data_IF_037747045884
#
_entry.id   IF_037747045884
#
_cell.length_a   1.000
_cell.length_b   1.000
_cell.length_c   1.000
_cell.angle_alpha   90.00
_cell.angle_beta   90.00
_cell.angle_gamma   90.00
#
_symmetry.space_group_name_H-M   'P 1'
#
loop_
_entity.id
_entity.type
_entity.pdbx_description
1 polymer ?
#
# COMPACT_ATOMS: atom_id res chain seq x y z
N UNK A 1 21.46 -11.16 -7.14
CA UNK A 1 20.85 -11.40 -6.43
C UNK A 1 21.51 -12.65 -5.49
N UNK A 2 22.43 -13.46 -5.85
CA UNK A 2 23.06 -14.58 -5.35
C UNK A 2 23.50 -13.88 -3.96
N UNK A 3 24.25 -12.79 -4.36
CA UNK A 3 24.79 -12.28 -2.95
C UNK A 3 24.24 -11.05 -2.13
N UNK A 4 22.85 -10.87 -2.25
CA UNK A 4 21.92 -10.06 -1.80
C UNK A 4 21.63 -10.20 -0.81
N UNK A 5 22.10 -9.57 0.24
CA UNK A 5 21.76 -9.73 1.86
C UNK A 5 20.27 -9.19 2.59
N UNK A 6 20.14 -8.16 1.83
CA UNK A 6 18.83 -7.15 2.20
C UNK A 6 18.53 -6.07 1.44
N UNK A 7 17.60 -5.46 1.38
CA UNK A 7 17.20 -4.62 0.51
C UNK A 7 16.45 -3.10 1.43
N UNK A 8 17.04 -2.11 0.86
CA UNK A 8 16.45 -0.92 1.14
C UNK A 8 15.80 0.09 0.53
N UNK A 9 14.40 0.19 0.87
CA UNK A 9 13.52 1.09 -0.50
C UNK A 9 13.41 2.52 0.58
N UNK A 10 13.38 2.90 -0.45
CA UNK A 10 13.11 5.10 -0.09
C UNK A 10 12.50 5.83 -1.11
N UNK A 11 11.49 6.26 -0.40
CA UNK A 11 10.32 6.51 -1.54
C UNK A 11 9.58 7.76 -0.41
N UNK A 12 8.78 8.91 -0.92
CA UNK A 12 7.77 9.87 -0.28
C UNK A 12 6.59 9.37 -0.47
N UNK A 13 5.31 9.69 0.48
CA UNK A 13 4.29 9.57 0.28
C UNK A 13 3.41 8.31 -0.28
N UNK A 14 2.99 8.61 -1.17
CA UNK A 14 2.07 7.57 -1.67
C UNK A 14 3.22 6.72 -2.41
N UNK A 15 4.30 6.76 -3.20
CA UNK A 15 5.34 5.67 -3.24
C UNK A 15 5.94 5.17 -2.43
N UNK A 16 5.91 5.74 -0.65
CA UNK A 16 6.46 5.04 0.28
C UNK A 16 5.47 4.13 0.72
N UNK A 17 3.69 4.06 0.46
CA UNK A 17 2.84 3.14 0.13
C UNK A 17 2.94 2.11 -0.33
N UNK A 18 3.42 2.39 -1.56
CA UNK A 18 3.33 1.64 -2.80
C UNK A 18 4.71 0.58 -2.22
N UNK A 19 5.65 0.80 -1.75
CA UNK A 19 7.05 0.29 -1.48
C UNK A 19 6.58 -0.47 0.09
N UNK A 20 6.08 0.32 0.96
CA UNK A 20 5.58 -0.89 1.82
C UNK A 20 4.51 -2.30 1.67
N UNK A 21 3.81 -1.61 0.88
CA UNK A 21 3.15 -3.48 -0.02
C UNK A 21 4.39 -3.81 -0.70
N UNK A 22 5.25 -3.55 -1.30
CA UNK A 22 6.37 -4.07 -1.59
C UNK A 22 7.56 -4.79 -1.04
N UNK A 23 7.50 -4.22 0.43
CA UNK A 23 8.03 -5.17 1.34
C UNK A 23 7.64 -6.60 1.75
N UNK A 24 6.12 -6.71 2.09
CA UNK A 24 5.54 -7.95 2.42
C UNK A 24 5.55 -8.87 1.08
N UNK A 25 5.65 -8.83 -0.15
CA UNK A 25 5.86 -9.42 -1.45
C UNK A 25 6.86 -9.75 -1.69
N UNK A 26 8.16 -9.11 -1.47
CA UNK A 26 9.71 -9.46 -1.36
C UNK A 26 9.88 -10.39 -0.41
N UNK A 27 9.76 -9.98 0.93
CA UNK A 27 9.84 -10.80 2.07
C UNK A 27 9.35 -12.11 2.30
N UNK A 28 8.14 -11.93 1.59
CA UNK A 28 7.09 -13.33 1.56
C UNK A 28 7.69 -14.45 0.50
N UNK A 29 7.75 -13.82 -0.46
CA UNK A 29 8.20 -14.63 -1.98
C UNK A 29 9.50 -14.79 -1.92
N UNK A 30 10.92 -14.26 -1.10
CA UNK A 30 11.77 -14.13 -1.95
C UNK A 30 12.69 -14.41 -0.67
N UNK A 31 12.19 -14.14 0.63
CA UNK A 31 13.09 -14.74 1.95
C UNK A 31 14.39 -13.74 2.12
N UNK A 32 14.28 -12.33 1.60
CA UNK A 32 15.08 -11.37 1.54
C UNK A 32 14.61 -10.21 2.74
N UNK A 33 15.09 -9.80 3.73
CA UNK A 33 14.86 -8.57 4.40
C UNK A 33 14.79 -7.60 3.89
N UNK A 34 13.61 -6.30 3.92
CA UNK A 34 13.14 -5.69 3.39
C UNK A 34 13.10 -4.41 4.40
N UNK A 35 13.85 -3.42 4.08
CA UNK A 35 13.61 -1.84 5.12
C UNK A 35 12.88 -1.06 3.96
N UNK A 36 11.46 -0.31 4.49
CA UNK A 36 11.13 1.03 3.80
C UNK A 36 11.24 2.13 4.73
N UNK A 37 11.91 3.40 4.17
CA UNK A 37 11.84 4.20 5.12
C UNK A 37 11.64 5.79 3.90
N UNK A 38 11.09 6.55 4.61
CA UNK A 38 10.77 7.89 4.05
C UNK A 38 12.21 8.76 3.27
N UNK A 39 12.57 8.96 2.40
CA UNK A 39 13.55 9.20 1.42
C UNK A 39 14.17 10.61 2.71
N UNK A 40 13.18 11.35 2.98
CA UNK A 40 13.58 12.55 4.18
C UNK A 40 14.37 12.08 5.52
N UNK A 41 14.02 11.10 5.77
CA UNK A 41 14.38 10.43 7.40
C UNK A 41 15.80 9.61 6.70
N UNK A 42 15.87 9.13 5.59
CA UNK A 42 16.79 8.10 5.23
C UNK A 42 18.36 9.14 5.08
N UNK A 43 17.87 10.59 4.78
CA UNK A 43 19.40 11.18 4.21
C UNK A 43 20.04 11.69 5.26
N UNK A 44 19.21 11.87 6.82
CA UNK A 44 20.13 12.62 7.94
C UNK A 44 20.21 11.51 9.01
N UNK A 45 20.21 10.05 8.77
CA UNK A 45 20.88 9.26 9.84
C UNK A 45 22.14 8.65 9.45
N UNK A 46 22.95 7.60 9.81
CA UNK A 46 23.47 6.66 9.62
C UNK A 46 23.38 5.96 9.04
N UNK A 47 23.05 5.48 7.53
CA UNK A 47 22.51 4.25 6.41
C UNK A 47 23.60 3.54 6.76
N UNK A 48 23.39 2.40 6.79
CA UNK A 48 23.94 0.98 6.80
C UNK A 48 23.58 -0.02 5.69
N UNK A 49 24.12 0.43 4.48
CA UNK A 49 23.85 0.02 3.51
C UNK A 49 25.29 -0.82 2.75
N UNK A 50 25.58 -1.15 2.05
CA UNK A 50 26.85 -1.78 1.42
C UNK A 50 26.64 -2.39 -0.16
N UNK A 51 27.68 -3.26 -0.79
CA UNK A 51 27.64 -3.68 -1.91
C UNK A 51 26.64 -4.77 -1.83
N UNK A 52 26.03 -5.30 -0.92
CA UNK A 52 25.35 -6.44 -0.73
C UNK A 52 23.69 -6.29 -0.52
N UNK A 53 24.29 -4.42 -0.39
CA UNK A 53 21.96 -4.32 -0.51
C UNK A 53 21.91 -3.19 -2.23
N UNK A 54 20.73 -3.77 -2.22
CA UNK A 54 19.81 -3.64 -3.01
C UNK A 54 18.92 -1.97 -2.52
N UNK A 55 19.61 -1.17 -2.95
CA UNK A 55 18.42 -0.01 -3.19
C UNK A 55 17.48 0.70 -3.70
N UNK A 56 16.18 0.53 -3.70
CA UNK A 56 15.39 0.46 -4.74
C UNK A 56 14.86 2.02 -4.19
N UNK A 57 14.96 3.49 -5.59
CA UNK A 57 14.09 4.71 -5.06
C UNK A 57 13.40 3.97 -5.97
N UNK A 58 11.76 5.08 -5.05
CA UNK A 58 10.23 4.64 -5.20
C UNK A 58 9.75 6.41 -5.75
N UNK A 59 9.78 6.68 -7.07
CA UNK A 59 9.24 7.89 -7.47
C UNK A 59 8.21 8.06 -8.53
N UNK A 60 6.88 8.26 -8.46
CA UNK A 60 6.39 8.51 -10.11
C UNK A 60 7.11 9.88 -10.81
N UNK A 61 7.65 10.82 -10.36
CA UNK A 61 8.11 11.87 -11.01
C UNK A 61 9.57 11.85 -11.19
N UNK A 62 10.30 10.60 -10.82
CA UNK A 62 11.59 10.60 -10.62
C UNK A 62 12.65 12.06 -9.98
N UNK A 63 11.81 13.36 -10.04
CA UNK A 63 12.61 14.22 -9.52
C UNK A 63 12.18 14.55 -7.88
N UNK A 64 11.65 13.92 -7.03
CA UNK A 64 11.69 14.33 -5.42
C UNK A 64 13.12 14.34 -5.45
N UNK A 65 13.15 15.03 -4.67
CA UNK A 65 15.02 15.79 -4.10
C UNK A 65 15.29 14.90 -3.13
N UNK A 66 14.53 14.61 -1.83
CA UNK A 66 15.13 13.54 -1.10
C UNK A 66 15.45 12.33 -1.27
N UNK A 67 14.45 11.68 -2.35
CA UNK A 67 14.48 10.53 -2.62
C UNK A 67 15.99 10.42 -3.89
N UNK A 68 16.41 11.77 -4.46
CA UNK A 68 17.25 11.60 -5.62
C UNK A 68 18.72 11.54 -4.57
N UNK A 69 18.66 12.08 -3.48
CA UNK A 69 19.68 12.53 -2.08
C UNK A 69 19.80 11.00 -1.45
N UNK A 70 18.80 10.63 -1.39
CA UNK A 70 18.79 9.12 -0.59
C UNK A 70 19.50 7.75 -1.62
N UNK A 71 18.95 8.16 -2.99
CA UNK A 71 19.96 6.94 -3.79
C UNK A 71 21.26 7.54 -4.07
N UNK A 72 21.54 8.52 -4.20
CA UNK A 72 22.88 9.33 -4.46
C UNK A 72 24.18 8.38 -3.19
N UNK A 73 23.61 8.73 -2.42
CA UNK A 73 23.98 8.60 -0.83
C UNK A 73 24.65 6.96 -0.80
N UNK A 74 23.22 6.17 -1.22
CA UNK A 74 23.70 4.96 -1.42
C UNK A 74 24.70 4.19 -2.38
N UNK A 75 24.56 4.88 -3.30
CA UNK A 75 25.48 4.91 -4.68
C UNK A 75 26.96 4.87 -4.16
N UNK A 76 27.37 6.24 -3.21
CA UNK A 76 28.40 6.13 -3.17
C UNK A 76 29.04 5.68 -2.27
N UNK A 77 28.30 4.45 -1.53
CA UNK A 77 28.56 3.66 -0.51
C UNK A 77 28.66 2.46 -1.14
N UNK A 78 28.80 1.75 -2.50
CA UNK A 78 28.90 0.82 -3.26
C UNK A 78 27.49 -0.06 -3.57
N UNK A 79 25.92 0.23 -2.98
CA UNK A 79 24.94 -0.36 -3.22
C UNK A 79 24.78 0.02 -4.78
N UNK A 80 24.26 -1.48 -5.30
CA UNK A 80 23.30 -1.79 -6.65
C UNK A 80 21.88 -0.81 -6.24
N UNK A 81 21.77 0.41 -7.29
CA UNK A 81 20.65 0.86 -7.36
C UNK A 81 19.77 0.70 -8.82
N UNK A 82 18.27 -0.03 -7.72
CA UNK A 82 17.23 0.09 -8.50
C UNK A 82 16.49 1.35 -8.23
N UNK A 83 15.73 1.94 -9.63
CA UNK A 83 14.49 2.13 -9.65
C UNK A 83 13.64 2.42 -10.40
N UNK A 84 12.54 2.59 -9.08
CA UNK A 84 10.99 2.17 -9.93
C UNK A 84 10.22 3.88 -9.86
N UNK A 85 10.03 4.37 -11.61
CA UNK A 85 9.68 5.75 -11.78
C UNK A 85 9.06 5.56 -13.10
N UNK A 86 8.20 6.19 -13.59
CA UNK A 86 6.97 6.96 -14.65
C UNK A 86 7.34 7.66 -15.49
N UNK A 87 8.98 7.80 -15.07
CA UNK A 87 9.63 8.74 -15.87
C UNK A 87 10.92 8.34 -15.96
N UNK A 88 11.00 7.80 -17.41
CA UNK A 88 12.67 6.74 -17.68
C UNK A 88 13.48 8.09 -18.01
N UNK A 89 13.30 8.96 -18.32
CA UNK A 89 14.00 10.15 -18.49
C UNK A 89 14.49 11.40 -17.36
N UNK A 90 14.25 10.90 -16.24
CA UNK A 90 14.33 11.76 -15.42
C UNK A 90 15.63 11.66 -14.64
N UNK A 91 15.87 12.54 -13.67
CA UNK A 91 17.12 12.68 -12.71
C UNK A 91 17.47 10.94 -11.92
N UNK A 92 16.34 10.49 -11.53
CA UNK A 92 16.21 9.58 -10.81
C UNK A 92 16.33 8.25 -11.69
N UNK A 93 16.30 8.30 -12.81
CA UNK A 93 16.37 7.18 -13.87
C UNK A 93 17.49 7.10 -14.24
N UNK A 94 18.36 8.44 -14.27
CA UNK A 94 19.65 8.51 -14.57
C UNK A 94 20.80 7.87 -13.94
N UNK A 95 20.23 8.16 -12.65
CA UNK A 95 21.35 7.64 -11.14
C UNK A 95 21.16 6.06 -11.27
N UNK A 96 20.40 4.99 -11.92
CA UNK A 96 20.26 3.81 -11.90
C UNK A 96 21.42 2.65 -12.15
N UNK A 97 21.17 1.63 -11.50
CA UNK A 97 22.16 0.79 -12.11
C UNK A 97 21.09 -0.39 -13.04
N UNK A 98 19.67 -0.02 -12.74
CA UNK A 98 19.04 -0.77 -13.19
C UNK A 98 17.59 0.09 -12.76
N UNK A 99 16.66 -0.25 -13.99
CA UNK A 99 15.04 0.79 -13.95
C UNK A 99 14.11 -0.61 -14.53
N UNK A 100 13.32 0.31 -13.32
CA UNK A 100 11.59 -0.91 -13.69
C UNK A 100 10.94 0.82 -14.44
N UNK A 101 10.27 0.46 -15.43
CA UNK A 101 9.72 1.99 -16.06
C UNK A 101 7.84 1.21 -15.30
N UNK A 102 7.38 2.30 -14.42
CA UNK A 102 5.89 2.33 -14.32
C UNK A 102 4.65 1.80 -14.95
N UNK A 103 4.91 2.74 -16.21
CA UNK A 103 4.05 3.26 -17.68
C UNK A 103 2.71 3.76 -17.25
N UNK A 104 2.28 4.00 -15.90
CA UNK A 104 1.11 4.79 -16.65
C UNK A 104 0.47 5.58 -16.41
N UNK A 105 1.33 6.45 -18.07
CA UNK A 105 0.93 7.18 -18.38
C UNK A 105 1.21 8.82 -17.66
N UNK A 106 0.47 9.73 -18.31
CA UNK A 106 0.63 11.10 -17.38
C UNK A 106 -0.70 10.95 -15.99
N UNK A 107 -0.12 11.20 -14.93
CA UNK A 107 -0.33 11.56 -13.89
C UNK A 107 -0.77 13.16 -13.87
N UNK A 108 -2.08 13.39 -14.04
CA UNK A 108 -2.31 15.24 -14.04
C UNK A 108 -3.07 15.59 -12.55
N UNK A 109 -3.80 14.61 -11.60
CA UNK A 109 -4.11 15.25 -10.59
C UNK A 109 -2.69 15.27 -9.66
N UNK A 110 -3.20 16.15 -8.56
CA UNK A 110 -1.85 15.77 -7.69
C UNK A 110 -2.30 14.69 -6.77
N UNK A 111 -3.31 14.57 -6.24
CA UNK A 111 -3.75 13.72 -5.92
C UNK A 111 -3.13 12.00 -6.94
N UNK A 112 -2.28 11.38 -6.74
CA UNK A 112 -1.89 10.28 -7.20
C UNK A 112 -3.00 8.52 -7.29
N UNK A 113 -3.50 8.23 -8.38
CA UNK A 113 -3.97 7.58 -8.18
C UNK A 113 -3.64 6.08 -8.94
N UNK A 114 -4.15 6.14 -10.35
CA UNK A 114 -3.32 4.88 -11.77
C UNK A 114 -2.08 4.81 -11.48
N UNK A 115 -1.15 5.97 -11.11
CA UNK A 115 0.63 6.19 -10.97
C UNK A 115 0.83 5.06 -9.53
N UNK A 116 -0.14 5.06 -8.61
CA UNK A 116 -0.04 4.32 -7.04
C UNK A 116 -0.43 2.67 -7.52
N UNK A 117 -1.55 2.90 -8.14
CA UNK A 117 -1.63 1.38 -9.09
C UNK A 117 -0.69 0.34 -9.89
N UNK A 118 0.09 1.49 -10.67
CA UNK A 118 0.82 1.13 -11.68
C UNK A 118 1.80 0.46 -10.86
N UNK A 119 2.49 1.31 -9.51
CA UNK A 119 3.63 1.15 -8.83
C UNK A 119 3.24 0.01 -7.90
N UNK A 120 2.61 -0.89 -7.30
CA UNK A 120 1.53 -1.33 -6.64
C UNK A 120 2.53 -3.30 -7.58
N UNK A 121 1.79 -2.91 -9.22
CA UNK A 121 1.63 -3.83 -9.74
C UNK A 121 3.43 -3.82 -10.56
N UNK A 122 4.03 -3.28 -10.21
CA UNK A 122 5.26 -2.99 -10.64
C UNK A 122 6.15 -3.46 -9.47
N UNK A 123 5.97 -3.51 -8.16
CA UNK A 123 6.06 -4.63 -6.97
C UNK A 123 5.83 -5.93 -6.94
N UNK A 124 4.80 -6.10 -7.45
CA UNK A 124 4.16 -7.81 -7.45
C UNK A 124 4.96 -8.33 -8.38
N UNK A 125 5.35 -7.55 -9.81
CA UNK A 125 6.22 -8.43 -11.29
C UNK A 125 7.59 -8.29 -10.88
N UNK A 126 8.12 -7.57 -9.88
CA UNK A 126 9.59 -7.25 -9.00
C UNK A 126 9.56 -8.57 -8.41
N UNK A 127 8.82 -8.58 -7.63
CA UNK A 127 8.73 -9.91 -6.20
C UNK A 127 8.99 -11.34 -7.19
N UNK A 128 7.47 -11.25 -7.86
CA UNK A 128 7.92 -12.61 -8.54
C UNK A 128 8.57 -12.87 -9.40
N UNK A 129 9.57 -11.81 -10.63
CA UNK A 129 10.73 -12.21 -11.15
C UNK A 129 11.49 -12.16 -9.85
N UNK A 130 12.14 -11.55 -9.02
CA UNK A 130 13.05 -12.22 -8.20
C UNK A 130 12.72 -13.61 -7.50
N UNK A 131 11.35 -13.90 -6.93
CA UNK A 131 11.12 -15.36 -6.75
C UNK A 131 11.82 -16.34 -7.70
N UNK A 132 11.02 -16.43 -8.68
CA UNK A 132 11.67 -17.23 -9.96
C UNK A 132 13.15 -17.18 -10.55
N UNK A 133 13.71 -15.93 -10.49
CA UNK A 133 15.18 -16.26 -10.55
C UNK A 133 16.38 -16.89 -9.27
N UNK A 134 15.45 -16.61 -7.76
CA UNK A 134 16.17 -17.46 -6.45
C UNK A 134 15.60 -18.70 -6.42
N UNK A 135 14.40 -18.99 -7.44
CA UNK A 135 14.05 -20.39 -7.04
C UNK A 135 13.35 -20.57 -6.17
N UNK A 136 12.56 -19.61 -4.92
CA UNK A 136 12.56 -19.67 -3.73
C UNK A 136 10.74 -19.71 -3.28
N UNK A 137 10.09 -20.18 -4.57
CA UNK A 137 8.99 -20.05 -4.37
C UNK A 137 8.62 -21.03 -5.25
N UNK A 138 7.57 -21.63 -5.22
CA UNK A 138 7.04 -23.27 -5.98
C UNK A 138 6.39 -22.35 -7.76
N UNK A 139 6.85 -23.31 -8.49
CA UNK A 139 6.15 -22.56 -9.68
C UNK A 139 4.78 -22.49 -10.06
N UNK A 140 4.07 -23.40 -9.32
CA UNK A 140 2.44 -24.08 -9.59
C UNK A 140 2.09 -22.57 -8.82
N UNK A 141 2.61 -22.01 -7.49
CA UNK A 141 1.91 -20.84 -6.81
C UNK A 141 2.68 -19.29 -7.51
N UNK A 142 3.37 -19.82 -8.52
CA UNK A 142 3.83 -18.00 -9.51
C UNK A 142 3.09 -17.99 -10.76
N UNK A 143 2.56 -19.43 -11.48
CA UNK A 143 1.77 -19.47 -12.16
C UNK A 143 0.17 -18.37 -11.84
N UNK A 144 -0.11 -19.54 -11.05
CA UNK A 144 -1.86 -19.13 -10.23
C UNK A 144 -1.52 -17.10 -10.01
N UNK A 145 -0.02 -16.58 -9.36
CA UNK A 145 -0.43 -15.40 -8.80
C UNK A 145 -0.26 -14.52 -10.28
N UNK A 146 1.02 -14.99 -11.62
CA UNK A 146 0.84 -14.20 -12.18
C UNK A 146 -0.92 -13.70 -13.11
N UNK A 147 -1.66 -15.35 -13.20
CA UNK A 147 -3.23 -15.56 -13.80
C UNK A 147 -3.87 -14.64 -12.91
N UNK A 148 -3.81 -14.55 -11.64
CA UNK A 148 -4.77 -13.70 -10.66
C UNK A 148 -4.20 -12.24 -11.30
N UNK A 149 -3.50 -11.84 -11.41
CA UNK A 149 -2.86 -10.39 -11.66
C UNK A 149 -3.23 -9.57 -13.46
N UNK A 150 -3.73 -11.09 -14.13
CA UNK A 150 -3.86 -10.89 -15.53
C UNK A 150 -5.53 -10.58 -15.54
N UNK A 151 -6.39 -11.40 -14.55
CA UNK A 151 -7.65 -11.74 -13.80
C UNK A 151 -7.97 -9.87 -12.78
N UNK A 152 -6.74 -9.33 -12.54
CA UNK A 152 -7.35 -8.23 -11.67
C UNK A 152 -8.02 -6.75 -12.24
N UNK A 153 -7.69 -6.57 -13.83
CA UNK A 153 -7.86 -5.49 -14.28
C UNK A 153 -9.70 -5.79 -14.41
N UNK A 154 -10.62 -6.83 -14.57
CA UNK A 154 -11.80 -7.15 -15.04
C UNK A 154 -12.31 -6.92 -13.05
N UNK A 155 -11.34 -7.56 -12.05
CA UNK A 155 -11.97 -7.08 -10.83
C UNK A 155 -12.42 -5.28 -10.74
N UNK A 156 -11.07 -4.54 -10.96
CA UNK A 156 -11.19 -3.46 -10.87
C UNK A 156 -12.47 -2.93 -11.88
N UNK A 157 -12.35 -3.64 -12.83
CA UNK A 157 -13.56 -2.71 -13.56
C UNK A 157 -15.00 -3.16 -12.68
N UNK A 158 -15.37 -4.08 -12.23
CA UNK A 158 -16.53 -4.35 -11.34
C UNK A 158 -16.74 -3.37 -10.48
N UNK A 159 -15.52 -2.95 -9.74
CA UNK A 159 -15.69 -1.87 -8.74
C UNK A 159 -16.28 -0.82 -8.72
N UNK A 160 -15.70 -0.67 -10.13
CA UNK A 160 -15.60 0.73 -11.02
C UNK A 160 -17.27 1.18 -11.63
N UNK A 161 -17.66 0.30 -12.07
CA UNK A 161 -18.91 -0.11 -12.16
C UNK A 161 -20.15 -0.38 -11.23
N UNK A 162 -19.75 -0.11 -10.08
CA UNK A 162 -20.30 -0.44 -8.69
C UNK A 162 -19.96 0.04 -7.67
N UNK A 163 -20.81 1.67 -7.97
CA UNK A 163 -20.03 2.53 -7.03
C UNK A 163 -21.39 3.18 -5.47
N UNK A 164 -22.63 2.46 -6.05
CA UNK A 164 -23.38 2.96 -5.26
C UNK A 164 -23.40 2.73 -3.38
N UNK A 165 -22.68 1.63 -3.11
CA UNK A 165 -22.23 1.92 -1.59
C UNK A 165 -20.79 2.71 -1.53
N UNK A 166 -20.33 2.85 -2.39
CA UNK A 166 -19.49 4.22 -2.19
C UNK A 166 -20.09 5.61 -1.95
N UNK A 167 -20.93 5.86 -2.74
CA UNK A 167 -21.46 7.38 -2.90
C UNK A 167 -22.33 7.47 -1.95
N UNK A 168 -23.52 6.04 -1.43
CA UNK A 168 -24.11 5.90 -0.17
C UNK A 168 -23.50 6.66 1.72
N UNK A 169 -22.22 5.86 1.29
CA UNK A 169 -20.98 6.28 2.19
C UNK A 169 -20.71 7.84 2.25
N UNK A 170 -20.13 7.85 1.50
CA UNK A 170 -19.44 9.30 0.98
C UNK A 170 -20.47 10.49 1.81
N UNK A 171 -21.73 10.44 1.39
CA UNK A 171 -22.90 11.31 1.68
C UNK A 171 -23.28 11.03 3.23
N UNK A 172 -23.56 9.58 3.59
CA UNK A 172 -23.14 9.36 5.13
C UNK A 172 -22.31 10.47 5.77
N UNK A 173 -21.11 10.39 5.57
CA UNK A 173 -19.94 10.78 6.50
C UNK A 173 -19.75 12.27 5.78
N UNK A 174 -20.15 12.78 4.89
CA UNK A 174 -19.92 14.31 4.32
C UNK A 174 -19.56 15.29 5.56
N UNK A 175 -20.45 15.36 6.25
CA UNK A 175 -19.52 16.18 7.38
C UNK A 175 -18.93 15.96 8.47
N UNK A 176 -17.74 14.85 8.03
CA UNK A 176 -16.97 14.21 9.27
C UNK A 176 -15.93 15.42 8.88
N UNK A 177 -15.36 15.69 9.93
CA UNK A 177 -14.07 16.91 9.96
C UNK A 177 -12.29 15.94 10.15
N UNK A 178 -12.86 14.55 10.61
CA UNK A 178 -11.79 13.91 11.14
C UNK A 178 -12.58 12.37 10.89
N UNK A 179 -11.25 11.30 10.34
CA UNK A 179 -11.50 10.42 9.82
C UNK A 179 -10.30 9.04 9.71
N UNK A 180 -10.46 7.75 10.61
CA UNK A 180 -9.46 7.00 10.63
C UNK A 180 -9.64 6.06 9.70
N UNK A 181 -8.33 5.32 8.90
CA UNK A 181 -8.53 4.24 8.36
C UNK A 181 -7.83 3.26 9.00
N UNK A 182 -8.21 2.13 9.37
CA UNK A 182 -7.59 0.99 9.97
C UNK A 182 -7.61 -0.22 9.31
N UNK A 183 -6.33 -1.29 9.34
CA UNK A 183 -6.00 -2.69 8.54
C UNK A 183 -5.09 -2.88 9.36
N UNK A 184 -4.57 -4.62 8.87
CA UNK A 184 -3.64 -5.20 9.58
C UNK A 184 -2.70 -6.26 8.24
N UNK A 185 -1.57 -5.98 8.64
CA UNK A 185 -0.91 -7.45 7.31
C UNK A 185 -0.37 -6.12 6.23
N UNK A 186 -0.57 -7.12 4.84
CA UNK A 186 -0.24 -6.29 3.81
C UNK A 186 -1.55 -4.69 3.63
N UNK A 187 -2.52 -4.80 4.00
CA UNK A 187 -3.53 -3.33 3.79
C UNK A 187 -3.23 -2.78 4.77
N UNK A 188 -2.29 -2.84 5.62
CA UNK A 188 -2.12 -1.48 6.16
C UNK A 188 -1.37 0.00 5.14
N UNK A 189 -0.91 -0.36 5.00
CA UNK A 189 -0.56 0.33 3.60
C UNK A 189 -1.28 1.30 2.60
N UNK A 190 -2.55 0.03 1.90
CA UNK A 190 -3.73 0.87 1.91
C UNK A 190 -4.47 1.38 2.61
N UNK A 191 -4.01 1.09 3.90
CA UNK A 191 -5.35 2.43 5.34
C UNK A 191 -4.26 3.16 5.17
N UNK A 192 -3.25 3.43 5.27
CA UNK A 192 -2.18 5.21 5.05
C UNK A 192 -2.43 5.30 3.75
N UNK A 193 -2.75 5.19 2.50
CA UNK A 193 -3.31 5.59 1.31
C UNK A 193 -4.56 5.85 0.73
N UNK A 194 -5.53 5.25 1.43
CA UNK A 194 -6.80 5.72 1.55
C UNK A 194 -6.90 6.99 2.54
N UNK A 195 -6.49 7.13 3.79
CA UNK A 195 -6.25 8.54 4.33
C UNK A 195 -5.47 9.65 3.89
N UNK A 196 -4.07 9.46 2.93
CA UNK A 196 -3.58 10.22 2.34
C UNK A 196 -4.32 11.05 1.59
N UNK A 197 -5.37 10.22 0.62
CA UNK A 197 -6.14 10.12 -0.70
C UNK A 197 -6.98 10.94 -0.19
N UNK A 198 -8.01 10.27 0.84
CA UNK A 198 -9.08 11.60 1.55
C UNK A 198 -8.49 13.21 1.75
N UNK A 199 -7.44 12.86 2.55
CA UNK A 199 -6.48 14.66 3.06
C UNK A 199 -6.33 14.91 1.58
N UNK A 200 -6.10 14.76 0.81
CA UNK A 200 -5.59 15.61 -0.07
C UNK A 200 -6.74 16.18 -0.81
N UNK A 201 -8.16 15.43 -1.18
CA UNK A 201 -8.69 15.88 -2.03
C UNK A 201 -10.41 16.64 -1.03
N UNK A 202 -10.35 16.63 0.39
CA UNK A 202 -11.43 16.40 0.86
C UNK A 202 -11.12 17.78 2.18
N UNK A 203 -9.82 17.78 2.38
CA UNK A 203 -9.04 18.42 3.28
C UNK A 203 -9.80 17.97 4.86
N UNK A 204 -10.00 16.58 4.82
CA UNK A 204 -10.54 16.06 5.96
C UNK A 204 -9.34 15.55 6.92
N UNK A 205 -9.38 15.89 7.98
CA UNK A 205 -8.11 15.31 8.81
C UNK A 205 -8.41 13.50 9.18
N UNK A 206 -7.86 12.95 7.80
CA UNK A 206 -7.70 11.34 7.58
C UNK A 206 -6.21 11.20 8.43
N UNK A 207 -6.22 9.98 9.32
CA UNK A 207 -5.32 8.84 9.85
C UNK A 207 -5.05 7.70 9.95
N UNK A 208 -4.26 6.99 8.86
CA UNK A 208 -3.99 5.78 8.84
C UNK A 208 -3.23 4.59 10.01
N UNK A 209 -4.12 3.99 11.02
CA UNK A 209 -3.13 3.03 11.88
C UNK A 209 -3.57 1.74 11.76
N UNK A 210 -2.55 0.65 12.34
CA UNK A 210 -2.29 -0.43 11.99
C UNK A 210 -3.49 -0.69 13.48
N UNK A 211 -4.83 -1.58 13.07
CA UNK A 211 -5.91 -1.78 13.70
C UNK A 211 -5.68 -2.51 15.37
N UNK A 212 -4.04 -2.85 15.33
CA UNK A 212 -3.79 -3.45 16.43
C UNK A 212 -3.62 -2.37 17.49
N UNK A 213 -2.84 -1.22 17.06
CA UNK A 213 -2.45 0.05 17.84
C UNK A 213 -3.03 1.18 18.10
N UNK A 214 -4.81 0.80 17.22
CA UNK A 214 -5.79 1.41 17.57
C UNK A 214 -6.16 1.97 19.45
N UNK A 215 -6.11 0.50 20.07
CA UNK A 215 -6.64 0.50 20.97
C UNK A 215 -4.96 1.32 22.43
N UNK A 216 -3.74 1.49 21.31
CA UNK A 216 -2.78 1.97 22.35
C UNK A 216 -2.61 3.52 21.89
N UNK A 217 -3.51 4.36 22.18
CA UNK A 217 -3.65 5.51 22.21
C UNK A 217 -4.78 6.26 21.63
N UNK A 218 -4.96 5.77 19.94
CA UNK A 218 -5.98 6.31 19.33
C UNK A 218 -7.20 6.23 19.55
N UNK A 219 -7.73 5.06 20.05
CA UNK A 219 -9.16 5.02 20.83
C UNK A 219 -9.73 5.68 21.89
N UNK A 220 -8.55 6.73 22.28
CA UNK A 220 -9.22 7.92 22.96
C UNK A 220 -9.81 8.93 22.25
N UNK A 221 -10.16 9.33 20.76
CA UNK A 221 -10.53 10.08 20.01
C UNK A 221 -11.46 9.76 19.60
N UNK A 222 -11.93 8.12 19.92
CA UNK A 222 -13.30 7.49 19.15
C UNK A 222 -14.74 8.17 19.36
N UNK A 223 -15.26 8.46 19.19
CA UNK A 223 -16.84 9.17 19.08
C UNK A 223 -17.69 9.33 18.08
N UNK A 224 -18.98 9.29 18.35
CA UNK A 224 -19.89 9.54 17.28
C UNK A 224 -19.78 9.99 15.98
N UNK A 225 -18.98 11.17 16.25
CA UNK A 225 -18.11 12.42 15.40
C UNK A 225 -17.56 12.00 14.02
N UNK A 226 -16.54 10.73 14.75
CA UNK A 226 -15.11 10.02 14.36
C UNK A 226 -15.57 8.89 13.54
N UNK A 227 -15.87 8.96 12.12
CA UNK A 227 -16.03 7.52 11.31
C UNK A 227 -13.93 6.72 11.46
N UNK A 228 -14.92 5.73 11.08
CA UNK A 228 -13.54 4.20 10.90
C UNK A 228 -13.76 3.74 9.93
N UNK A 229 -13.03 3.35 9.15
CA UNK A 229 -12.93 2.74 8.32
C UNK A 229 -12.09 1.41 8.06
N UNK A 230 -12.20 0.36 8.23
CA UNK A 230 -11.86 -1.04 8.28
C UNK A 230 -11.79 -1.61 7.08
N UNK A 231 -10.24 -1.85 6.89
CA UNK A 231 -10.12 -2.88 5.64
C UNK A 231 -9.99 -4.22 5.85
N UNK A 232 -11.28 -4.58 5.52
CA UNK A 232 -11.24 -6.10 6.09
C UNK A 232 -11.40 -7.21 5.25
N UNK A 233 -10.53 -7.65 4.39
CA UNK A 233 -10.30 -8.54 3.65
C UNK A 233 -10.36 -9.73 4.21
N UNK A 234 -10.43 -10.98 3.15
CA UNK A 234 -10.35 -12.47 3.22
C UNK A 234 -8.87 -12.78 3.56
N UNK A 235 -8.58 -13.25 4.53
CA UNK A 235 -7.09 -13.94 4.77
C UNK A 235 -7.01 -13.80 6.59
N UNK A 236 -5.64 -13.83 6.66
CA UNK A 236 -4.97 -14.42 7.93
C UNK A 236 -5.31 -13.53 8.89
N UNK A 237 -5.59 -12.32 8.56
CA UNK A 237 -5.85 -11.12 9.67
C UNK A 237 -7.57 -10.52 9.93
N UNK A 238 -8.38 -11.41 8.96
CA UNK A 238 -9.64 -10.62 9.19
C UNK A 238 -10.39 -10.62 10.48
N UNK A 239 -10.73 -12.20 11.34
CA UNK A 239 -10.93 -12.20 12.50
C UNK A 239 -10.45 -11.13 13.53
N UNK A 240 -9.43 -10.76 13.22
CA UNK A 240 -8.26 -10.05 14.33
C UNK A 240 -8.77 -8.28 13.84
N UNK A 241 -9.17 -8.08 12.40
CA UNK A 241 -9.54 -6.43 12.50
C UNK A 241 -10.94 -6.56 12.83
N UNK A 242 -12.15 -7.80 12.64
CA UNK A 242 -13.36 -7.67 12.73
C UNK A 242 -13.08 -7.39 14.79
N UNK A 243 -12.65 -8.41 15.88
CA UNK A 243 -12.54 -8.12 16.80
C UNK A 243 -11.59 -6.37 16.85
N UNK A 244 -10.76 -5.81 16.46
CA UNK A 244 -10.54 -4.18 16.42
C UNK A 244 -12.11 -3.09 16.39
N UNK A 245 -12.36 -4.00 14.92
CA UNK A 245 -13.39 -2.84 14.71
C UNK A 245 -15.16 -3.03 15.59
N UNK A 246 -14.88 -4.07 16.41
CA UNK A 246 -16.08 -4.22 17.37
C UNK A 246 -15.30 -3.77 18.67
N UNK A 247 -13.92 -3.54 19.08
CA UNK A 247 -13.33 -2.21 20.21
C UNK A 247 -13.47 -1.08 20.06
N UNK A 248 -13.65 -0.21 19.01
CA UNK A 248 -13.83 0.62 18.15
C UNK A 248 -15.53 1.49 18.30
N UNK A 249 -16.16 0.16 17.38
CA UNK A 249 -17.73 0.15 17.91
C UNK A 249 -18.14 0.55 19.42
N UNK A 250 -17.71 -0.07 20.39
CA UNK A 250 -17.76 -0.38 21.75
C UNK A 250 -17.36 1.35 22.41
N UNK A 251 -16.85 2.24 21.51
CA UNK A 251 -16.52 3.50 22.04
C UNK A 251 -17.00 4.57 21.22
N UNK A 252 -18.70 4.16 20.76
CA UNK A 252 -19.31 4.81 19.44
C UNK A 252 -19.08 5.16 18.11
N UNK A 253 -17.98 4.92 17.76
CA UNK A 253 -17.45 4.72 16.42
C UNK A 253 -18.58 4.64 15.56
N UNK A 254 -18.97 5.62 14.38
CA UNK A 254 -19.33 5.39 13.66
C UNK A 254 -18.24 4.46 12.50
N UNK A 255 -18.54 3.00 12.14
CA UNK A 255 -17.72 1.92 11.96
C UNK A 255 -18.19 1.86 10.03
N UNK A 256 -17.03 1.88 9.00
CA UNK A 256 -17.27 1.31 7.43
C UNK A 256 -16.62 0.40 7.35
N UNK A 257 -16.76 -0.71 6.78
CA UNK A 257 -15.85 -1.80 6.29
C UNK A 257 -16.15 -1.24 4.71
N UNK A 258 -14.59 -1.78 4.06
CA UNK A 258 -14.38 -2.33 3.18
C UNK A 258 -14.00 -3.80 3.38
N UNK A 259 -14.70 -4.08 2.17
CA UNK A 259 -14.38 -6.25 2.24
C UNK A 259 -15.17 -6.93 0.92
N UNK A 260 -14.42 -7.80 1.30
CA UNK A 260 -14.70 -8.84 0.15
C UNK A 260 -15.59 -10.36 0.72
N UNK A 261 -15.70 -10.24 1.77
CA UNK A 261 -16.70 -10.88 2.39
C UNK A 261 -18.03 -10.86 2.55
N UNK A 262 -18.68 -11.63 2.56
CA UNK A 262 -20.33 -11.60 2.99
C UNK A 262 -20.43 -12.13 4.27
N UNK A 263 -20.10 -11.92 5.33
CA UNK A 263 -20.44 -12.38 6.85
C UNK A 263 -21.58 -11.75 7.40
N UNK A 264 -22.94 -12.63 7.89
CA UNK A 264 -23.95 -11.75 8.56
C UNK A 264 -24.03 -10.69 9.99
N UNK A 265 -22.85 -10.83 10.96
CA UNK A 265 -22.16 -10.11 11.35
C UNK A 265 -21.95 -8.52 11.35
N UNK A 266 -21.55 -8.51 9.87
CA UNK A 266 -20.91 -6.96 9.59
C UNK A 266 -21.89 -6.08 9.34
N UNK A 267 -23.00 -6.78 9.17
CA UNK A 267 -24.37 -6.17 8.88
C UNK A 267 -24.75 -5.46 10.86
N UNK A 268 -24.36 -5.72 11.65
CA UNK A 268 -24.77 -5.57 12.87
C UNK A 268 -24.05 -4.72 13.29
N UNK A 269 -22.48 -4.52 12.74
CA UNK A 269 -21.42 -4.12 12.95
C UNK A 269 -20.95 -2.85 12.90
N UNK A 270 -21.37 -2.58 11.12
CA UNK A 270 -20.76 -1.50 10.30
C UNK A 270 -22.15 -0.92 10.04
N UNK A 271 -21.84 0.85 10.48
CA UNK A 271 -22.81 1.09 9.62
C UNK A 271 -23.10 1.54 7.84
N UNK A 272 -21.48 1.27 7.25
CA UNK A 272 -22.23 1.14 5.84
C UNK A 272 -20.79 0.11 5.42
N UNK A 273 -21.16 -0.55 4.35
CA UNK A 273 -20.62 -1.95 3.86
C UNK A 273 -19.93 -0.95 2.69
N UNK A 274 -18.94 -1.34 2.00
CA UNK A 274 -18.17 -1.36 0.66
C UNK A 274 -17.96 -2.70 0.45
N UNK A 275 -18.32 -3.01 -0.79
CA UNK A 275 -18.09 -4.47 -1.10
C UNK A 275 -17.99 -4.29 -2.55
N UNK A 276 -15.85 -5.06 -2.87
CA UNK A 276 -15.03 -5.73 -3.54
C UNK A 276 -15.51 -7.12 -3.76
N UNK A 277 -15.18 -7.42 -5.15
CA UNK A 277 -15.09 -8.80 -5.59
C UNK A 277 -13.85 -9.30 -4.77
N UNK A 278 -14.08 -10.85 -4.25
CA UNK A 278 -13.10 -11.63 -3.83
C UNK A 278 -11.90 -11.66 -4.48
N UNK A 279 -10.61 -11.74 -3.86
CA UNK A 279 -9.22 -11.97 -4.03
C UNK A 279 -8.56 -12.28 -3.41
N UNK A 280 -7.62 -12.84 -3.73
CA UNK A 280 -6.32 -13.63 -2.73
C UNK A 280 -5.71 -12.51 -1.68
N UNK A 281 -5.55 -12.60 -0.38
CA UNK A 281 -4.93 -11.71 0.56
C UNK A 281 -3.85 -11.26 0.09
N UNK A 282 -2.74 -11.82 -0.59
CA UNK A 282 -1.58 -10.92 -1.44
C UNK A 282 -1.81 -9.84 -2.29
N UNK A 283 -2.88 -9.90 -3.43
CA UNK A 283 -3.37 -9.32 -4.16
C UNK A 283 -4.32 -8.37 -3.85
N UNK A 284 -4.93 -8.21 -2.35
CA UNK A 284 -6.01 -7.23 -1.88
C UNK A 284 -5.44 -5.99 -1.92
N UNK A 285 -4.63 -5.49 -1.17
CA UNK A 285 -3.92 -4.10 -1.85
C UNK A 285 -4.11 -3.32 -2.73
N UNK A 286 -3.99 -4.23 -4.05
CA UNK A 286 -4.08 -3.58 -5.23
C UNK A 286 -6.36 -3.29 -5.83
N UNK A 287 -6.74 -4.15 -4.95
CA UNK A 287 -8.32 -4.13 -5.35
C UNK A 287 -8.75 -3.11 -4.13
N UNK A 288 -8.41 -3.64 -2.92
CA UNK A 288 -9.34 -2.34 -1.93
C UNK A 288 -8.63 -0.77 -1.69
N UNK A 289 -7.80 -0.29 -2.51
CA UNK A 289 -7.85 1.03 -2.95
C UNK A 289 -8.27 1.83 -3.92
N UNK A 290 -9.65 0.89 -4.37
CA UNK A 290 -10.19 1.47 -5.80
C UNK A 290 -11.45 2.01 -4.79
N UNK A 291 -12.24 1.97 -4.13
CA UNK A 291 -13.00 2.31 -3.93
C UNK A 291 -12.67 3.18 -3.05
#
# INVERSE_FOLDING_TARGET
LKNLSRIQIVACGTSLHAAMVGKYLIEDFCGIPVDVEPSSEYIYRKTITDKNTLVIGVSQSGETADTITAVRQAKNKGSHILIVTNRPDSTMAREADSLVPVNAGIEVSVAATKSYMAQLISFYLLAIYMAEVKNSMPKEELVNLKHELIVLPQKIEKVLAHTDDVQKCAKKFSNAKDFIFIARGINFPTALEGALKLKEISYINATGYTAGELKHGPIAMLDESMPVLSILMSGKVFDKIMSNSEEAKARNARMIALTDCNDAKMNELFDCIIRVPEVSEILSPALAIVP
#
